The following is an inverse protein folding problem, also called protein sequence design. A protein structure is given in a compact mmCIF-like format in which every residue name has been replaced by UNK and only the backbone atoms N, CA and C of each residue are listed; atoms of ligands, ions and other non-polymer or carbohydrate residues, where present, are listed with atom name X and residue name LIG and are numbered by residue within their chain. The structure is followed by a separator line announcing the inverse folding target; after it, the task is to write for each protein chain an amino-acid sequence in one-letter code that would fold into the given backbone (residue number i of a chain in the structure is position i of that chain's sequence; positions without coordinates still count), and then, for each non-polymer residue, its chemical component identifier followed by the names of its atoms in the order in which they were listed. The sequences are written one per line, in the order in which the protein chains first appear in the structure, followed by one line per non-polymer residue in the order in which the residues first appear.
data_IF_224963915802
#
_entry.id   IF_224963915802
#
_cell.length_a   1.000
_cell.length_b   1.000
_cell.length_c   1.000
_cell.angle_alpha   90.00
_cell.angle_beta   90.00
_cell.angle_gamma   90.00
#
_symmetry.space_group_name_H-M   'P 1'
#
loop_
_entity.id
_entity.type
_entity.pdbx_description
1 polymer ?
#
# COMPACT_ATOMS: atom_id res chain seq x y z
N UNK A 1 -6.92 -2.43 2.83
CA UNK A 1 -6.11 -3.65 2.51
C UNK A 1 -5.04 -2.97 1.92
N UNK A 2 -3.96 -3.09 1.69
CA UNK A 2 -2.71 -2.85 1.23
C UNK A 2 -2.07 -3.52 0.32
N UNK A 3 -1.33 -3.33 -0.64
CA UNK A 3 -0.77 -4.25 -1.73
C UNK A 3 0.36 -3.20 -2.44
N UNK A 4 1.64 -4.20 -2.32
CA UNK A 4 3.04 -3.05 -2.50
C UNK A 4 3.54 -4.27 -3.79
N UNK A 5 3.99 -3.45 -4.49
CA UNK A 5 4.40 -3.87 -6.13
C UNK A 5 5.58 -3.20 -6.38
N UNK A 6 6.55 -4.00 -6.64
CA UNK A 6 7.79 -3.63 -7.64
C UNK A 6 7.93 -3.21 -9.13
N UNK A 7 8.43 -2.04 -9.62
CA UNK A 7 8.68 -1.50 -10.99
C UNK A 7 10.12 -0.89 -11.23
N UNK A 8 11.04 -1.37 -12.73
CA UNK A 8 11.83 -0.18 -12.83
C UNK A 8 11.59 0.98 -13.05
N UNK A 9 12.82 1.64 -13.23
CA UNK A 9 12.59 3.07 -13.99
C UNK A 9 12.49 3.52 -15.68
N UNK A 10 12.75 1.87 -15.72
CA UNK A 10 12.33 2.05 -17.11
C UNK A 10 10.81 1.41 -17.50
N UNK A 11 10.49 0.85 -16.49
CA UNK A 11 8.86 0.23 -16.23
C UNK A 11 8.06 1.41 -17.15
N UNK A 12 6.88 0.90 -17.93
CA UNK A 12 6.25 1.80 -18.75
C UNK A 12 5.44 2.93 -17.95
N UNK A 13 5.35 3.92 -18.90
CA UNK A 13 4.42 5.01 -18.52
C UNK A 13 2.74 4.51 -18.59
N UNK A 14 2.82 3.01 -19.13
CA UNK A 14 1.58 2.52 -19.46
C UNK A 14 1.25 1.27 -18.50
N UNK A 15 2.10 1.18 -17.23
CA UNK A 15 1.56 0.23 -16.06
C UNK A 15 0.36 1.10 -14.90
N UNK A 16 -0.51 -0.11 -14.69
CA UNK A 16 -2.00 0.81 -13.53
C UNK A 16 -2.45 -0.46 -13.04
N UNK A 17 -3.22 0.14 -11.97
CA UNK A 17 -3.72 -0.92 -11.04
C UNK A 17 -5.54 -0.98 -11.68
N UNK A 18 -5.89 -2.22 -11.41
CA UNK A 18 -7.54 -2.19 -11.49
C UNK A 18 -7.89 -2.87 -9.96
N UNK A 19 -8.50 -2.33 -9.81
CA UNK A 19 -9.28 -3.11 -8.48
C UNK A 19 -10.71 -3.31 -8.67
N UNK A 20 -11.03 -4.38 -8.34
CA UNK A 20 -12.63 -5.27 -8.17
C UNK A 20 -12.87 -5.46 -7.11
N UNK A 21 -13.80 -5.72 -6.93
CA UNK A 21 -14.86 -5.92 -5.51
C UNK A 21 -16.51 -6.68 -5.85
N UNK A 22 -15.79 -7.95 -5.64
CA UNK A 22 -16.89 -9.19 -6.42
C UNK A 22 -17.01 -9.26 -7.96
N UNK A 23 -15.76 -9.17 -8.52
CA UNK A 23 -15.67 -9.24 -9.76
C UNK A 23 -16.02 -7.86 -10.84
N UNK A 24 -17.17 -6.68 -9.58
CA UNK A 24 -17.05 -5.48 -10.25
C UNK A 24 -15.68 -4.52 -10.57
N UNK A 25 -15.61 -3.88 -11.56
CA UNK A 25 -14.59 -2.42 -11.42
C UNK A 25 -15.02 -1.62 -10.17
N UNK A 26 -14.03 -1.36 -9.22
CA UNK A 26 -14.10 -0.18 -8.49
C UNK A 26 -13.79 1.15 -9.42
N UNK A 27 -14.23 1.92 -8.72
CA UNK A 27 -14.76 3.28 -9.92
C UNK A 27 -14.18 4.50 -8.70
N UNK A 28 -14.38 4.39 -7.19
CA UNK A 28 -14.19 5.20 -6.25
C UNK A 28 -13.21 5.01 -5.26
N UNK A 29 -12.60 5.58 -4.54
CA UNK A 29 -12.10 5.45 -2.91
C UNK A 29 -10.78 4.42 -3.22
N UNK A 30 -10.18 4.28 -4.45
CA UNK A 30 -8.82 3.75 -4.65
C UNK A 30 -8.00 4.99 -4.82
N UNK A 31 -6.66 4.54 -3.89
CA UNK A 31 -5.47 5.58 -3.72
C UNK A 31 -4.26 4.75 -4.32
N UNK A 32 -3.71 6.06 -4.72
CA UNK A 32 -2.21 4.81 -5.61
C UNK A 32 -1.00 6.15 -4.90
N UNK A 33 0.16 5.14 -4.91
CA UNK A 33 1.09 6.15 -4.37
C UNK A 33 2.52 5.41 -5.43
N UNK A 34 3.10 6.04 -5.57
CA UNK A 34 4.17 5.93 -6.37
C UNK A 34 5.55 6.98 -5.57
N UNK A 35 6.81 6.27 -5.68
CA UNK A 35 8.45 6.35 -4.94
C UNK A 35 9.04 5.47 -5.89
N UNK A 36 10.23 6.76 -6.73
CA UNK A 36 11.41 6.30 -7.29
C UNK A 36 12.01 6.04 -6.14
N UNK A 37 12.94 5.20 -6.25
CA UNK A 37 13.94 4.47 -5.70
C UNK A 37 15.68 4.90 -6.00
N UNK A 38 17.04 4.88 -5.55
CA UNK A 38 17.73 5.24 -6.08
C UNK A 38 18.48 4.71 -7.30
N UNK A 39 18.57 3.40 -7.24
CA UNK A 39 18.80 2.80 -8.45
C UNK A 39 17.41 2.84 -9.75
N UNK A 40 16.57 3.86 -9.89
CA UNK A 40 15.71 3.98 -10.54
C UNK A 40 14.30 3.25 -10.38
N UNK A 41 14.88 1.95 -10.07
CA UNK A 41 13.36 1.61 -9.64
C UNK A 41 12.56 2.02 -8.83
N UNK A 42 10.97 1.46 -9.13
CA UNK A 42 9.70 2.44 -8.57
C UNK A 42 9.04 1.30 -7.94
N UNK A 43 8.64 1.88 -6.78
CA UNK A 43 7.82 1.61 -5.80
C UNK A 43 6.08 1.74 -5.98
N UNK A 44 5.43 1.05 -6.25
CA UNK A 44 3.97 1.25 -6.47
C UNK A 44 3.47 0.92 -5.22
N UNK A 45 1.93 1.44 -4.81
CA UNK A 45 1.12 0.84 -3.60
C UNK A 45 -0.44 1.37 -4.29
N UNK A 46 -0.88 0.77 -3.90
CA UNK A 46 -2.38 1.01 -4.10
C UNK A 46 -3.50 0.08 -3.16
N UNK A 47 -4.28 1.09 -2.60
CA UNK A 47 -5.20 0.71 -1.17
C UNK A 47 -6.58 1.52 -1.69
N UNK A 48 -7.46 0.11 -0.79
CA UNK A 48 -8.85 1.35 -1.01
C UNK A 48 -9.60 1.05 0.39
N UNK A 49 -10.41 1.95 0.50
CA UNK A 49 -11.34 2.31 1.53
C UNK A 49 -12.60 1.87 1.75
N UNK A 50 -12.89 0.79 2.20
CA UNK A 50 -14.42 0.45 1.65
C UNK A 50 -14.97 -0.13 2.66
N UNK A 51 -16.60 0.07 3.45
CA UNK A 51 -17.19 -0.74 4.08
C UNK A 51 -17.41 -2.31 3.68
N UNK A 52 -16.40 -3.38 4.55
CA UNK A 52 -16.42 -4.41 4.69
C UNK A 52 -17.68 -5.56 4.62
N UNK A 53 -18.31 -6.15 4.17
CA UNK A 53 -19.53 -7.11 4.34
C UNK A 53 -18.75 -8.57 3.99
N UNK A 54 -19.92 -9.13 4.59
CA UNK A 54 -19.36 -11.18 4.82
C UNK A 54 -19.48 -11.33 3.14
N UNK A 55 -18.31 -12.29 2.83
CA UNK A 55 -18.15 -13.11 2.09
C UNK A 55 -18.02 -11.75 0.41
N UNK A 56 -16.77 -10.45 1.10
CA UNK A 56 -16.45 -9.87 0.16
C UNK A 56 -15.36 -10.34 -0.44
N UNK A 57 -15.04 -10.15 -1.60
CA UNK A 57 -13.97 -10.57 -2.58
C UNK A 57 -13.38 -9.49 -3.50
N UNK A 58 -11.94 -8.80 -3.19
CA UNK A 58 -11.13 -7.98 -3.51
C UNK A 58 -9.99 -8.25 -4.16
N UNK A 59 -10.45 -7.88 -5.59
CA UNK A 59 -8.85 -8.27 -6.38
C UNK A 59 -8.19 -6.70 -7.23
N UNK A 60 -7.05 -7.04 -6.91
CA UNK A 60 -5.66 -6.34 -6.86
C UNK A 60 -5.14 -6.68 -8.20
N UNK A 61 -5.54 -6.08 -9.60
CA UNK A 61 -4.52 -6.48 -10.88
C UNK A 61 -3.74 -5.29 -10.85
N UNK A 62 -2.07 -5.46 -11.01
CA UNK A 62 -1.31 -4.40 -11.66
C UNK A 62 -0.69 -4.72 -12.95
N UNK A 63 -1.45 -4.21 -14.03
CA UNK A 63 -0.99 -4.24 -15.25
C UNK A 63 0.01 -3.60 -16.23
N UNK A 64 0.37 -4.20 -16.74
CA UNK A 64 1.87 -3.55 -17.32
C UNK A 64 1.45 -3.92 -18.68
N UNK A 65 0.60 -2.65 -19.96
CA UNK A 65 0.74 -3.22 -21.41
C UNK A 65 1.94 -3.29 -22.06
N UNK A 66 2.97 -2.79 -21.61
CA UNK A 66 4.37 -3.18 -21.89
C UNK A 66 4.84 -4.46 -21.65
N UNK A 67 4.77 -5.36 -22.47
CA UNK A 67 5.12 -7.23 -21.65
C UNK A 67 3.95 -7.98 -21.46
N UNK A 68 2.91 -7.08 -21.81
CA UNK A 68 1.44 -7.60 -21.27
C UNK A 68 1.42 -8.58 -20.00
N UNK A 69 1.97 -8.01 -18.79
CA UNK A 69 2.12 -9.06 -17.73
C UNK A 69 1.17 -8.41 -16.87
N UNK A 70 0.49 -9.03 -15.92
CA UNK A 70 -0.38 -8.90 -14.98
C UNK A 70 -0.15 -9.08 -13.77
N UNK A 71 0.24 -8.77 -12.93
CA UNK A 71 0.37 -9.45 -11.21
C UNK A 71 -0.86 -9.36 -10.50
N UNK A 72 -1.33 -9.97 -9.69
CA UNK A 72 -2.89 -10.18 -9.69
C UNK A 72 -2.52 -10.69 -7.84
N UNK A 73 -3.06 -9.78 -6.71
CA UNK A 73 -3.85 -10.52 -5.52
C UNK A 73 -5.35 -10.07 -5.55
N UNK A 74 -5.64 -11.58 -4.83
CA UNK A 74 -6.70 -12.39 -4.42
C UNK A 74 -6.85 -11.66 -2.78
N UNK A 75 -7.72 -10.76 -2.10
CA UNK A 75 -8.27 -10.50 -0.84
C UNK A 75 -9.68 -11.07 -0.82
N UNK A 76 -9.99 -12.18 0.30
CA UNK A 76 -10.95 -12.62 0.73
C UNK A 76 -11.34 -11.69 1.96
N UNK A 77 -12.83 -11.46 2.47
CA UNK A 77 -13.01 -10.89 3.52
C UNK A 77 -13.33 -12.07 4.52
N UNK A 78 -12.87 -12.89 5.04
CA UNK A 78 -13.09 -14.05 5.99
C UNK A 78 -14.62 -14.06 7.49
N UNK A 79 -15.37 -14.45 7.46
CA UNK A 79 -16.27 -14.36 8.04
C UNK A 79 -16.51 -14.10 9.61
N UNK A 80 -15.15 -14.92 10.19
CA UNK A 80 -14.61 -14.83 11.28
C UNK A 80 -13.94 -13.91 11.83
N UNK A 81 -13.53 -12.82 10.63
CA UNK A 81 -12.85 -11.06 11.19
C UNK A 81 -14.13 -10.00 11.09
N UNK A 82 -15.31 -10.62 11.47
CA UNK A 82 -16.31 -9.79 11.43
C UNK A 82 -16.74 -9.65 12.92
N UNK A 83 -16.81 -11.36 13.18
CA UNK A 83 -17.22 -11.69 14.42
C UNK A 83 -16.14 -11.83 15.68
N UNK A 84 -14.99 -11.92 15.45
CA UNK A 84 -14.32 -12.17 16.15
C UNK A 84 -13.13 -11.27 16.96
N UNK A 85 -13.29 -10.88 18.24
CA UNK A 85 -12.25 -10.70 18.98
C UNK A 85 -10.35 -10.69 19.09
N UNK A 86 -10.26 -11.62 18.29
CA UNK A 86 -9.25 -12.46 17.65
C UNK A 86 -8.32 -11.48 16.98
N UNK A 87 -9.07 -10.37 16.14
CA UNK A 87 -8.77 -9.18 15.09
C UNK A 87 -8.31 -7.80 15.56
N UNK A 88 -8.60 -7.88 17.00
CA UNK A 88 -8.90 -6.45 17.43
C UNK A 88 -7.42 -6.74 17.79
N UNK A 89 -6.83 -7.57 18.73
CA UNK A 89 -5.31 -7.57 19.20
C UNK A 89 -4.46 -7.45 18.43
N UNK A 90 -4.19 -8.31 17.01
CA UNK A 90 -3.55 -8.11 15.67
C UNK A 90 -3.67 -6.52 15.41
N UNK A 91 -4.66 -5.60 14.93
CA UNK A 91 -5.01 -4.59 13.97
C UNK A 91 -4.70 -4.15 15.45
N UNK A 92 -4.48 -4.19 17.11
CA UNK A 92 -4.16 -2.93 17.83
C UNK A 92 -2.22 -2.92 17.86
N UNK A 93 -1.78 -4.21 17.83
CA UNK A 93 -0.43 -4.36 17.34
C UNK A 93 -0.03 -3.39 16.10
N UNK A 94 -0.51 -3.86 15.06
CA UNK A 94 -0.10 -3.13 13.78
C UNK A 94 -0.58 -2.13 13.80
N UNK A 95 -1.53 -1.21 14.66
CA UNK A 95 -1.57 0.56 14.72
C UNK A 95 -0.34 0.90 15.39
N UNK A 96 0.01 -0.25 16.58
CA UNK A 96 0.85 0.68 17.30
C UNK A 96 2.44 0.82 16.94
N UNK A 97 2.76 -0.43 16.33
CA UNK A 97 3.90 -0.67 15.38
C UNK A 97 4.31 0.68 14.02
N UNK A 98 2.92 0.64 13.81
CA UNK A 98 2.88 2.17 12.69
C UNK A 98 3.30 3.00 13.39
N UNK A 99 2.67 3.67 14.55
CA UNK A 99 3.14 4.79 15.45
C UNK A 99 3.79 4.75 15.88
N UNK A 100 4.79 3.97 16.23
CA UNK A 100 6.34 3.86 17.10
C UNK A 100 7.04 4.10 15.52
N UNK A 101 6.96 3.46 14.49
CA UNK A 101 7.94 3.72 12.92
C UNK A 101 7.36 5.34 12.80
N UNK A 102 6.20 6.14 12.89
CA UNK A 102 5.99 7.10 12.52
C UNK A 102 7.02 8.55 13.57
N UNK A 103 6.56 7.73 14.55
CA UNK A 103 7.45 8.44 15.66
C UNK A 103 8.83 8.85 15.47
N UNK A 104 9.76 7.67 15.08
CA UNK A 104 10.77 7.05 14.74
C UNK A 104 11.33 8.06 13.80
N UNK A 105 10.65 8.42 12.71
CA UNK A 105 10.88 8.81 11.53
C UNK A 105 10.78 10.36 11.61
N UNK A 106 9.72 11.33 12.34
CA UNK A 106 9.46 12.32 13.03
C UNK A 106 11.09 12.66 13.88
N UNK A 107 11.58 11.82 14.83
CA UNK A 107 12.74 11.99 15.51
C UNK A 107 13.83 12.45 14.63
N UNK A 108 13.69 11.40 13.42
CA UNK A 108 15.03 10.89 12.95
C UNK A 108 15.29 12.24 12.15
N UNK A 109 13.95 13.08 11.28
CA UNK A 109 13.86 14.41 11.10
C UNK A 109 14.26 15.46 11.26
N UNK A 110 13.72 15.57 12.74
CA UNK A 110 14.18 16.09 13.50
C UNK A 110 15.86 16.56 13.76
N UNK A 111 16.39 15.30 14.11
CA UNK A 111 17.70 15.21 13.91
C UNK A 111 18.59 15.48 13.15
N UNK A 112 18.19 15.16 11.57
CA UNK A 112 18.90 15.78 10.55
C UNK A 112 19.02 17.28 10.18
N UNK A 113 18.09 17.25 10.38
CA UNK A 113 17.58 19.03 10.50
C UNK A 113 18.29 19.64 11.50
N UNK A 114 18.74 19.33 12.50
CA UNK A 114 19.19 20.16 13.78
C UNK A 114 20.64 20.02 13.16
N UNK A 115 21.14 18.92 12.70
CA UNK A 115 22.89 18.11 12.27
C UNK A 115 22.94 18.87 10.88
N UNK A 116 22.26 19.36 9.99
CA UNK A 116 22.34 20.12 9.32
C UNK A 116 22.33 21.42 9.20
N UNK A 117 21.85 21.92 10.46
CA UNK A 117 21.91 23.02 10.79
C UNK A 117 23.00 23.79 11.84
N UNK A 118 23.50 22.43 12.25
CA UNK A 118 24.83 22.64 12.92
C UNK A 118 25.96 22.43 12.03
N UNK A 119 25.71 21.64 10.90
CA UNK A 119 26.89 21.55 9.34
C UNK A 119 26.90 22.78 8.82
N UNK A 120 26.68 23.34 8.61
CA UNK A 120 26.41 24.72 7.92
C UNK A 120 27.61 25.20 8.62
N UNK A 121 28.62 26.15 7.28
CA UNK A 121 28.69 26.65 6.46
C UNK A 121 27.52 27.88 6.26
#
# INVERSE_FOLDING_TARGET
LWVENYKNCSGPDNSYFLWRKNGQKMKACITEQSHTLLDGRVHVLSWVKDSLSENTEYRCSFISKVGNTTSEVLITVEDKVLHSDAWTKEFDSWRSAISEHDKMMQNWRKTWETCSKRNGL
#
